data_IF_115840697029
#
_entry.id   IF_115840697029
#
_cell.length_a   1.000
_cell.length_b   1.000
_cell.length_c   1.000
_cell.angle_alpha   90.00
_cell.angle_beta   90.00
_cell.angle_gamma   90.00
#
_symmetry.space_group_name_H-M   'P 1'
#
loop_
_entity.id
_entity.type
_entity.pdbx_description
1 polymer ?
#
# COMPACT_ATOMS: atom_id res chain seq x y z
N UNK A 1 2.45 -37.62 9.54
CA UNK A 1 1.97 -36.37 9.83
C UNK A 1 1.30 -35.51 8.94
N UNK A 2 -0.03 -35.15 8.94
CA UNK A 2 -0.84 -34.32 7.94
C UNK A 2 0.29 -32.94 7.59
N UNK A 3 0.46 -32.91 5.96
CA UNK A 3 0.93 -32.40 5.44
C UNK A 3 -0.14 -30.62 5.26
N UNK A 4 0.66 -29.63 5.55
CA UNK A 4 -0.85 -28.47 5.12
C UNK A 4 -0.59 -28.47 3.40
N UNK A 5 -1.78 -28.59 3.36
CA UNK A 5 -2.32 -28.19 2.11
C UNK A 5 -1.82 -26.44 1.48
N UNK A 6 -1.18 -26.54 0.65
CA UNK A 6 -1.03 -24.93 0.12
C UNK A 6 -1.03 -24.58 -0.96
N UNK A 7 -2.43 -25.27 -1.88
CA UNK A 7 -3.11 -25.05 -3.27
C UNK A 7 -3.09 -23.71 -3.43
N UNK A 8 -3.84 -22.97 -2.18
CA UNK A 8 -4.94 -21.86 -2.71
C UNK A 8 -3.59 -20.58 -1.85
N UNK A 9 -2.66 -21.29 -1.13
CA UNK A 9 -2.05 -20.15 -0.68
C UNK A 9 -1.58 -18.85 -1.53
N UNK A 10 -1.63 -18.67 -2.50
CA UNK A 10 -1.27 -17.81 -4.23
C UNK A 10 -2.14 -16.97 -3.95
N UNK A 11 -3.75 -17.43 -3.89
CA UNK A 11 -4.58 -16.31 -4.37
C UNK A 11 -5.02 -16.13 -3.17
N UNK A 12 -4.59 -16.34 -1.83
CA UNK A 12 -5.35 -15.76 -0.85
C UNK A 12 -4.24 -14.54 -0.26
N UNK A 13 -2.77 -15.29 -0.45
CA UNK A 13 -1.57 -13.84 -0.09
C UNK A 13 -2.21 -12.87 -1.03
N UNK A 14 -2.58 -13.01 -2.15
CA UNK A 14 -2.85 -11.92 -3.21
C UNK A 14 -3.83 -11.02 -2.95
N UNK A 15 -4.82 -11.25 -2.48
CA UNK A 15 -6.14 -10.89 -1.98
C UNK A 15 -5.64 -9.84 -0.66
N UNK A 16 -4.80 -10.29 0.39
CA UNK A 16 -4.37 -10.13 1.56
C UNK A 16 -3.56 -9.23 1.14
N UNK A 17 -2.63 -9.12 -0.02
CA UNK A 17 -1.89 -7.80 -0.39
C UNK A 17 -2.62 -6.99 -0.75
N UNK A 18 -3.91 -7.02 -2.34
CA UNK A 18 -4.24 -6.11 -2.40
C UNK A 18 -5.41 -5.27 -1.45
N UNK A 19 -5.63 -6.16 -0.74
CA UNK A 19 -6.93 -5.30 0.29
C UNK A 19 -5.34 -4.38 1.47
N UNK A 20 -4.44 -4.35 1.70
CA UNK A 20 -3.28 -3.65 2.54
C UNK A 20 -3.09 -2.62 1.54
N UNK A 21 -2.55 -2.89 0.26
CA UNK A 21 -2.47 -1.60 -0.90
C UNK A 21 -3.51 -0.67 -0.99
N UNK A 22 -4.64 -1.49 -1.23
CA UNK A 22 -6.30 -0.16 -1.58
C UNK A 22 -6.29 0.67 -0.09
N UNK A 23 -5.82 0.22 0.96
CA UNK A 23 -5.90 1.28 2.55
C UNK A 23 -4.62 2.10 2.10
N UNK A 24 -3.53 1.63 2.11
CA UNK A 24 -2.62 2.74 1.77
C UNK A 24 -2.70 3.42 0.86
N UNK A 25 -3.34 3.45 -0.76
CA UNK A 25 -3.46 4.11 -1.35
C UNK A 25 -5.04 4.87 -1.53
N UNK A 26 -5.14 4.86 -0.31
CA UNK A 26 -6.93 5.24 -0.36
C UNK A 26 -6.97 6.75 -0.39
N UNK A 27 -5.96 7.71 -0.47
CA UNK A 27 -5.71 9.26 -0.53
C UNK A 27 -5.86 9.45 -2.03
N UNK A 28 -6.01 8.54 -2.86
CA UNK A 28 -6.56 8.77 -4.40
C UNK A 28 -7.86 9.21 -4.79
N UNK A 29 -8.75 9.18 -3.87
CA UNK A 29 -9.94 9.24 -3.77
C UNK A 29 -10.81 8.73 -4.97
N UNK A 30 -10.56 7.15 -5.34
CA UNK A 30 -11.36 6.72 -6.85
C UNK A 30 -10.66 5.06 -6.64
N UNK A 31 -11.29 4.22 -7.41
CA UNK A 31 -11.88 2.92 -7.95
C UNK A 31 -10.67 2.19 -8.01
N UNK A 32 -9.39 1.85 -7.68
CA UNK A 32 -8.46 0.90 -7.96
C UNK A 32 -8.63 -0.43 -8.90
N UNK A 33 -8.05 -0.38 -10.35
CA UNK A 33 -7.72 -1.42 -10.73
C UNK A 33 -6.74 -2.42 -10.69
N UNK A 34 -6.56 -3.62 -10.00
CA UNK A 34 -5.77 -4.50 -9.62
C UNK A 34 -5.34 -5.76 -11.04
N UNK A 35 -4.17 -5.90 -11.55
CA UNK A 35 -3.71 -6.91 -12.95
C UNK A 35 -2.91 -7.82 -11.38
N UNK A 36 -3.64 -8.82 -10.87
CA UNK A 36 -3.24 -9.95 -10.45
C UNK A 36 -1.67 -9.99 -10.89
N UNK A 37 -2.30 -10.69 -12.59
CA UNK A 37 -0.90 -11.69 -13.26
C UNK A 37 0.52 -10.63 -13.22
N UNK A 38 0.41 -9.57 -13.46
CA UNK A 38 1.39 -8.53 -13.32
C UNK A 38 1.68 -7.95 -11.75
N UNK A 39 0.75 -8.33 -10.77
CA UNK A 39 0.98 -7.52 -9.83
C UNK A 39 1.32 -5.88 -9.80
N UNK A 40 -0.11 -5.56 -10.46
CA UNK A 40 0.18 -4.04 -10.26
C UNK A 40 -1.46 -3.50 -10.74
N UNK A 41 -0.79 -1.96 -9.97
CA UNK A 41 -2.68 -1.39 -10.47
C UNK A 41 -2.42 -0.57 -11.54
N UNK A 42 -3.59 -0.36 -12.51
CA UNK A 42 -3.70 -0.47 -14.29
C UNK A 42 -3.67 1.32 -14.52
N UNK A 43 -4.64 1.40 -13.46
CA UNK A 43 -4.97 2.77 -13.03
C UNK A 43 -4.56 4.12 -12.58
N UNK A 44 -3.39 3.58 -12.54
CA UNK A 44 -2.48 4.55 -11.69
C UNK A 44 -1.49 5.71 -12.27
N UNK A 45 -1.96 6.82 -12.86
CA UNK A 45 -1.34 7.68 -14.08
C UNK A 45 0.36 8.17 -13.02
N UNK A 46 1.33 8.28 -14.06
CA UNK A 46 2.36 8.67 -13.91
C UNK A 46 2.99 9.38 -12.88
N UNK A 47 2.05 10.56 -12.46
CA UNK A 47 1.98 12.07 -12.01
C UNK A 47 1.08 12.02 -10.84
N UNK A 48 0.23 10.95 -10.83
CA UNK A 48 -0.69 10.98 -9.13
C UNK A 48 0.42 11.06 -8.21
N UNK A 49 0.00 11.69 -7.14
CA UNK A 49 0.82 11.64 -5.47
C UNK A 49 -0.07 11.43 -5.05
N UNK A 50 0.23 10.99 -3.84
CA UNK A 50 -0.19 10.79 -2.39
C UNK A 50 0.39 11.64 -1.05
N UNK A 51 -0.58 11.58 -0.13
CA UNK A 51 0.21 12.35 0.76
C UNK A 51 -0.39 11.79 2.26
N UNK A 52 0.31 11.26 3.30
CA UNK A 52 0.08 10.57 4.69
C UNK A 52 0.06 11.62 5.70
N UNK A 53 -0.70 11.32 6.94
CA UNK A 53 -1.02 12.72 7.70
C UNK A 53 -0.27 12.20 8.79
N UNK A 54 1.19 12.70 9.29
CA UNK A 54 2.37 12.82 9.90
C UNK A 54 1.31 13.18 11.23
N UNK A 55 0.45 13.84 11.49
CA UNK A 55 -0.22 14.40 12.83
C UNK A 55 -1.46 14.72 12.32
N UNK A 56 -2.70 14.37 13.65
CA UNK A 56 -3.75 15.05 13.73
C UNK A 56 -3.68 15.98 14.44
N UNK A 57 -3.73 17.21 14.49
CA UNK A 57 -3.63 18.50 15.53
C UNK A 57 -4.78 18.76 15.91
N UNK A 58 -5.77 17.60 16.09
CA UNK A 58 -6.97 18.09 16.83
C UNK A 58 -7.13 18.78 18.07
N UNK A 59 -7.49 20.02 17.88
CA UNK A 59 -8.15 21.05 18.14
C UNK A 59 -9.38 21.66 18.39
N UNK A 60 -10.04 21.81 19.74
CA UNK A 60 -11.06 22.36 20.24
C UNK A 60 -10.89 24.02 20.43
N UNK A 61 -12.13 24.74 19.89
CA UNK A 61 -11.62 25.94 20.37
C UNK A 61 -13.30 26.64 20.45
N UNK A 62 -13.66 26.85 21.28
CA UNK A 62 -14.68 27.46 22.07
C UNK A 62 -15.59 26.19 21.42
N UNK A 63 -15.66 25.04 21.67
CA UNK A 63 -16.96 23.78 21.46
C UNK A 63 -16.53 23.47 20.46
N UNK A 64 -15.83 24.31 19.21
CA UNK A 64 -15.81 24.15 18.23
C UNK A 64 -14.11 23.59 17.76
N UNK A 65 -14.60 21.70 17.12
CA UNK A 65 -13.69 20.96 16.94
C UNK A 65 -12.87 21.46 15.86
N UNK A 66 -11.55 21.62 15.75
CA UNK A 66 -10.76 21.87 14.04
C UNK A 66 -9.50 20.73 14.13
N UNK A 67 -9.40 21.18 12.59
CA UNK A 67 -8.49 19.44 12.36
C UNK A 67 -7.11 19.70 12.03
N UNK A 68 -6.20 20.66 12.88
CA UNK A 68 -4.71 21.16 11.92
C UNK A 68 -4.24 19.94 11.43
N UNK A 69 -3.91 19.14 10.54
CA UNK A 69 -3.41 18.31 9.97
C UNK A 69 -2.13 18.63 9.50
N UNK A 70 -0.65 18.05 10.01
CA UNK A 70 0.28 18.17 9.03
C UNK A 70 0.12 16.55 8.14
N UNK A 71 0.74 17.29 7.12
CA UNK A 71 1.16 15.73 6.01
C UNK A 71 2.82 15.65 5.45
N UNK A 72 2.50 14.38 5.47
CA UNK A 72 3.70 14.21 4.20
C UNK A 72 4.47 14.95 2.88
N UNK A 73 5.84 15.22 2.24
CA UNK A 73 5.66 15.91 1.16
C UNK A 73 4.86 15.05 0.06
N UNK A 74 4.58 15.17 -0.94
CA UNK A 74 3.87 14.15 -1.97
C UNK A 74 4.61 13.34 -2.19
N UNK A 75 4.22 12.31 -2.05
CA UNK A 75 5.05 10.71 -2.74
C UNK A 75 4.77 10.41 -4.09
N UNK A 76 5.40 9.88 -5.08
CA UNK A 76 4.52 9.82 -6.51
C UNK A 76 3.62 8.35 -6.03
N UNK A 77 2.28 8.31 -6.39
CA UNK A 77 1.66 6.59 -6.08
C UNK A 77 1.57 5.72 -6.82
N UNK A 78 2.18 5.51 -8.41
CA UNK A 78 2.71 4.35 -8.92
C UNK A 78 3.68 3.69 -8.26
N UNK A 79 4.62 4.72 -7.82
CA UNK A 79 6.28 4.00 -7.47
C UNK A 79 6.13 3.61 -5.90
N UNK A 80 5.01 4.44 -5.34
CA UNK A 80 5.00 3.86 -4.51
C UNK A 80 3.66 2.92 -3.80
N UNK A 81 3.17 2.07 -4.63
CA UNK A 81 2.38 1.10 -5.23
C UNK A 81 3.23 -0.09 -5.55
N UNK A 82 4.43 0.22 -6.81
CA UNK A 82 5.55 -0.66 -7.10
C UNK A 82 6.24 -1.32 -5.58
N UNK A 83 6.36 -0.33 -4.81
CA UNK A 83 7.69 -0.39 -3.60
C UNK A 83 6.59 -1.20 -2.70
N UNK A 84 5.65 -1.04 -2.23
CA UNK A 84 4.67 -2.12 -1.60
C UNK A 84 4.61 -3.48 -1.88
N UNK A 85 4.32 -3.28 -3.14
CA UNK A 85 4.57 -5.01 -4.26
C UNK A 85 5.86 -5.54 -3.38
N UNK A 86 6.67 -4.48 -4.44
CA UNK A 86 8.16 -5.71 -4.23
C UNK A 86 9.04 -4.56 -3.80
N UNK A 87 9.31 -4.56 -2.66
CA UNK A 87 10.13 -4.07 -1.76
C UNK A 87 11.69 -3.79 -2.66
N UNK A 88 12.51 -3.08 -2.65
CA UNK A 88 13.98 -2.96 -2.59
C UNK A 88 14.81 -2.95 -1.12
N UNK A 89 14.93 -3.70 -0.55
CA UNK A 89 15.84 -4.11 0.48
C UNK A 89 16.80 -3.80 0.09
N UNK A 90 17.66 -2.74 1.49
CA UNK A 90 18.75 -2.22 1.82
C UNK A 90 20.22 -3.27 1.88
N UNK A 91 20.96 -2.68 0.63
CA UNK A 91 22.49 -3.43 0.36
C UNK A 91 22.59 -4.20 1.72
N UNK A 92 23.10 -5.68 0.97
CA UNK A 92 23.23 -6.55 2.01
C UNK A 92 21.94 -7.35 2.50
N UNK A 93 20.71 -7.23 2.12
CA UNK A 93 19.32 -7.40 2.43
C UNK A 93 19.12 -8.49 1.26
N UNK A 94 18.46 -9.65 1.74
CA UNK A 94 18.14 -10.49 0.75
C UNK A 94 16.92 -11.46 0.81
N UNK A 95 16.00 -11.54 0.34
CA UNK A 95 14.71 -12.68 0.59
C UNK A 95 15.61 -13.71 0.11
N UNK A 96 15.33 -15.17 1.10
CA UNK A 96 16.20 -16.25 0.95
C UNK A 96 15.02 -16.56 -0.89
N UNK A 97 15.97 -17.70 -1.84
CA UNK A 97 14.59 -18.20 -2.97
C UNK A 97 14.23 -18.97 -2.26
N UNK A 98 12.57 -19.21 -3.18
CA UNK A 98 12.04 -19.78 -3.19
C UNK A 98 11.99 -21.18 -2.99
N UNK A 99 11.67 -21.82 -1.91
CA UNK A 99 11.39 -23.62 -2.23
C UNK A 99 10.96 -23.82 -3.75
N UNK A 100 11.96 -25.52 -3.93
CA UNK A 100 11.51 -26.05 -5.07
C UNK A 100 10.49 -26.84 -4.87
#
# INVERSE_FOLDING_TARGET
MPKADFSESGPMNEMVVMGVLAIRLQGLNKTLEWDGANMCFTNIGDNETLRTCIKDGFTIHDGHPSFNKTWTDPINAKQFAAELVKHNYREGWRLPDMPR
#
